data_IF_163329886181
#
_entry.id   IF_163329886181
#
_cell.length_a   1.000
_cell.length_b   1.000
_cell.length_c   1.000
_cell.angle_alpha   90.00
_cell.angle_beta   90.00
_cell.angle_gamma   90.00
#
_symmetry.space_group_name_H-M   'P 1'
#
loop_
_entity.id
_entity.type
_entity.pdbx_description
1 polymer ?
#
# COMPACT_ATOMS: atom_id res chain seq x y z
N UNK A 1 -11.70 -4.12 6.84
CA UNK A 1 -11.01 -3.05 7.04
C UNK A 1 -10.02 -2.35 6.01
N UNK A 2 -10.53 -2.21 5.00
CA UNK A 2 -9.51 -1.97 4.03
C UNK A 2 -9.42 -0.02 4.11
N UNK A 3 -8.53 0.65 4.93
CA UNK A 3 -8.08 1.67 4.86
C UNK A 3 -6.56 1.77 4.75
N UNK A 4 -5.49 0.75 4.97
CA UNK A 4 -4.11 1.09 4.63
C UNK A 4 -4.17 2.47 5.00
N UNK A 5 -3.32 3.07 4.57
CA UNK A 5 -2.53 4.23 4.53
C UNK A 5 -3.99 5.46 4.53
N UNK A 6 -5.18 5.46 4.16
CA UNK A 6 -6.03 6.01 4.60
C UNK A 6 -6.62 6.08 6.43
N UNK A 7 -6.02 4.57 6.80
CA UNK A 7 -6.73 5.16 8.03
C UNK A 7 -5.46 5.51 9.29
N UNK A 8 -4.79 5.58 8.22
CA UNK A 8 -3.96 6.59 9.00
C UNK A 8 -3.31 8.00 8.49
N UNK A 9 -4.46 8.10 7.51
CA UNK A 9 -4.92 9.77 6.90
C UNK A 9 -5.82 10.04 7.37
N UNK A 10 -6.13 10.56 8.60
CA UNK A 10 -8.12 10.82 8.59
C UNK A 10 -8.19 11.93 7.66
N UNK A 11 -7.37 12.46 6.75
CA UNK A 11 -8.05 13.61 5.56
C UNK A 11 -8.68 12.88 4.57
N UNK A 12 -8.30 11.82 4.60
CA UNK A 12 -8.67 10.50 3.17
C UNK A 12 -9.86 10.34 3.09
N UNK A 13 -10.63 10.46 2.25
CA UNK A 13 -11.95 9.65 1.94
C UNK A 13 -11.66 8.64 2.39
N UNK A 14 -12.59 7.62 3.18
CA UNK A 14 -12.53 6.71 3.04
C UNK A 14 -12.63 5.19 2.41
N UNK A 15 -12.39 4.50 2.33
CA UNK A 15 -12.00 3.38 1.33
C UNK A 15 -13.57 2.45 1.35
N UNK A 16 -14.36 2.47 0.10
CA UNK A 16 -15.47 1.67 0.10
C UNK A 16 -15.27 0.29 0.38
N UNK A 17 -15.68 -0.29 1.66
CA UNK A 17 -15.37 -1.59 2.05
C UNK A 17 -16.03 -2.79 1.39
N UNK A 18 -17.01 -2.10 0.70
CA UNK A 18 -17.95 -3.58 0.11
C UNK A 18 -17.02 -3.81 -1.17
N UNK A 19 -16.07 -2.88 -1.64
CA UNK A 19 -15.30 -3.43 -2.63
C UNK A 19 -14.10 -4.61 -2.46
N UNK A 20 -13.83 -4.86 -0.90
CA UNK A 20 -12.69 -6.06 -0.59
C UNK A 20 -13.15 -7.04 -0.96
N UNK A 21 -14.41 -7.96 -0.36
CA UNK A 21 -14.63 -9.44 -1.28
C UNK A 21 -14.01 -9.50 -2.75
N UNK A 22 -14.26 -8.86 -3.23
CA UNK A 22 -13.90 -8.46 -4.87
C UNK A 22 -12.37 -8.35 -4.58
N UNK A 23 -11.86 -7.82 -4.22
CA UNK A 23 -10.13 -7.54 -4.36
C UNK A 23 -9.52 -8.88 -3.87
N UNK A 24 -10.09 -9.43 -2.89
CA UNK A 24 -9.57 -10.51 -2.48
C UNK A 24 -9.34 -11.54 -3.39
N UNK A 25 -11.06 -11.68 -4.07
CA UNK A 25 -11.22 -13.29 -4.89
C UNK A 25 -10.52 -12.33 -6.05
N UNK A 26 -10.56 -11.39 -6.62
CA UNK A 26 -9.43 -10.82 -8.10
C UNK A 26 -7.63 -11.64 -7.49
N UNK A 27 -7.48 -11.14 -6.61
CA UNK A 27 -5.88 -11.33 -5.88
C UNK A 27 -5.54 -12.92 -6.06
N UNK A 28 -6.51 -13.53 -5.39
CA UNK A 28 -6.13 -15.16 -5.51
C UNK A 28 -6.47 -15.99 -6.53
N UNK A 29 -7.42 -15.37 -7.63
CA UNK A 29 -7.56 -15.85 -8.72
C UNK A 29 -6.10 -15.34 -9.38
N UNK A 30 -5.60 -14.10 -9.23
CA UNK A 30 -5.07 -13.28 -10.70
C UNK A 30 -3.56 -13.08 -9.33
N UNK A 31 -2.48 -13.97 -8.85
CA UNK A 31 -1.34 -13.47 -7.92
C UNK A 31 -0.09 -12.39 -8.98
N UNK A 32 -0.46 -12.58 -9.98
CA UNK A 32 0.09 -11.80 -10.95
C UNK A 32 0.04 -10.24 -11.20
N UNK A 33 -1.41 -10.41 -10.83
CA UNK A 33 -1.61 -9.05 -11.00
C UNK A 33 -2.07 -8.38 -9.27
N UNK A 34 -2.06 -9.09 -7.98
CA UNK A 34 -2.17 -8.25 -7.14
C UNK A 34 -1.83 -9.17 -6.12
N UNK A 35 -1.06 -8.89 -4.92
CA UNK A 35 -0.93 -9.81 -3.46
C UNK A 35 -1.36 -8.91 -2.44
N UNK A 36 -2.30 -9.56 -1.70
CA UNK A 36 -2.11 -9.07 -0.35
C UNK A 36 -1.28 -9.91 0.62
N UNK A 37 -0.71 -8.96 1.40
CA UNK A 37 0.26 -9.16 2.59
C UNK A 37 -0.33 -9.36 3.95
N UNK A 38 -0.71 -10.07 5.15
CA UNK A 38 -1.00 -9.56 5.97
C UNK A 38 -0.18 -10.28 6.89
N UNK A 39 -0.41 -8.48 8.05
CA UNK A 39 0.72 -9.04 9.50
C UNK A 39 0.19 -9.30 9.93
N UNK A 40 0.74 -10.35 10.88
CA UNK A 40 0.19 -11.06 11.89
C UNK A 40 1.09 -11.62 12.86
N UNK A 41 0.79 -11.08 14.39
CA UNK A 41 1.34 -11.49 15.24
C UNK A 41 0.75 -12.61 16.66
N UNK A 42 1.17 -13.86 16.58
CA UNK A 42 0.59 -14.61 16.62
C UNK A 42 -0.23 -15.04 15.74
N UNK A 43 -1.74 -15.47 16.94
CA UNK A 43 -3.09 -15.53 15.61
C UNK A 43 -3.53 -14.26 15.55
N UNK A 44 -2.70 -12.97 16.30
CA UNK A 44 -3.72 -11.63 15.77
C UNK A 44 -3.18 -11.37 14.55
N UNK A 45 -4.59 -10.70 13.78
CA UNK A 45 -4.15 -9.71 12.52
C UNK A 45 -3.87 -8.75 12.80
N UNK A 46 -2.91 -7.97 12.44
CA UNK A 46 -2.47 -6.31 13.13
C UNK A 46 -2.66 -5.28 11.76
N UNK A 47 -2.97 -6.11 10.60
CA UNK A 47 -3.12 -5.17 9.82
C UNK A 47 -2.76 -6.13 8.33
N UNK A 48 -2.68 -5.21 7.24
CA UNK A 48 -2.73 -6.10 6.08
C UNK A 48 -1.82 -4.81 4.89
N UNK A 49 -1.32 -5.17 3.68
CA UNK A 49 -1.01 -4.55 2.66
C UNK A 49 -1.49 -5.15 1.37
N UNK A 50 -1.59 -3.81 0.70
CA UNK A 50 -2.36 -4.61 -1.24
C UNK A 50 -1.21 -4.22 -1.77
N UNK A 51 -1.02 -5.08 -2.26
CA UNK A 51 0.38 -4.59 -3.66
C UNK A 51 -0.40 -4.72 -4.86
N UNK A 52 -0.24 -3.69 -6.14
CA UNK A 52 -0.72 -3.82 -7.24
C UNK A 52 0.85 -3.83 -8.27
N UNK A 53 1.24 -4.72 -9.28
CA UNK A 53 2.30 -4.14 -9.91
C UNK A 53 1.74 -4.12 -11.79
N UNK A 54 2.67 -2.84 -11.90
CA UNK A 54 2.60 -2.76 -13.77
C UNK A 54 3.86 -2.18 -13.96
N UNK A 55 3.82 -2.69 -14.98
CA UNK A 55 4.87 -1.93 -15.70
C UNK A 55 5.37 -0.49 -15.73
N UNK A 56 5.90 0.26 -16.15
CA UNK A 56 6.85 1.30 -16.03
C UNK A 56 7.34 1.67 -17.08
N UNK A 57 6.97 2.30 -17.70
CA UNK A 57 8.08 3.24 -19.42
C UNK A 57 9.26 3.80 -18.39
N UNK A 58 8.58 4.71 -17.67
CA UNK A 58 10.03 5.52 -16.68
C UNK A 58 10.97 4.86 -16.35
N UNK A 59 10.20 3.79 -15.56
CA UNK A 59 11.58 3.12 -14.67
C UNK A 59 12.42 2.17 -15.77
N UNK A 60 10.85 1.82 -16.69
CA UNK A 60 12.30 0.64 -17.49
C UNK A 60 12.00 -0.78 -16.59
N UNK A 61 11.48 -0.46 -15.94
CA UNK A 61 10.85 -2.24 -15.24
C UNK A 61 9.52 -2.05 -14.10
N UNK A 62 8.98 -3.09 -13.61
CA UNK A 62 7.77 -3.35 -12.78
C UNK A 62 7.76 -2.34 -11.39
N UNK A 63 7.17 -1.39 -11.77
CA UNK A 63 6.73 -0.68 -10.55
C UNK A 63 5.46 -1.15 -9.61
N UNK A 64 5.71 -1.84 -8.26
CA UNK A 64 4.28 -2.12 -7.63
C UNK A 64 3.87 -0.87 -6.45
N UNK A 65 2.87 -0.57 -6.73
CA UNK A 65 1.78 0.74 -5.97
C UNK A 65 1.59 -0.19 -4.63
N UNK A 66 2.16 0.13 -3.81
CA UNK A 66 1.12 -0.25 -2.30
C UNK A 66 -0.17 0.64 -2.42
N UNK A 67 -0.78 -0.11 -2.44
CA UNK A 67 -2.51 0.47 -2.80
C UNK A 67 -3.00 0.97 -1.83
N UNK A 68 -3.05 -0.16 -0.70
CA UNK A 68 -3.31 0.14 0.64
C UNK A 68 -2.16 -0.45 1.47
N UNK A 69 -2.50 0.03 2.78
CA UNK A 69 -1.43 -0.12 3.82
C UNK A 69 -2.39 0.40 5.07
N UNK A 70 -2.80 -0.80 5.81
CA UNK A 70 -3.63 -0.87 7.00
C UNK A 70 -3.09 -1.67 8.31
N UNK A 71 -2.63 -0.83 9.29
CA UNK A 71 -2.12 -1.35 10.68
C UNK A 71 -3.40 -1.19 11.71
N UNK A 72 -4.01 -2.01 12.25
CA UNK A 72 -4.78 -2.06 13.59
C UNK A 72 -4.41 -0.98 14.61
N UNK A 73 -5.43 0.23 14.64
CA UNK A 73 -4.97 1.38 15.99
C UNK A 73 -4.07 0.67 16.82
N UNK A 74 -4.43 -0.34 17.61
CA UNK A 74 -3.88 -0.67 18.47
C UNK A 74 -2.42 -0.85 18.26
N UNK A 75 -2.06 -1.55 16.55
CA UNK A 75 -0.62 -1.75 16.41
C UNK A 75 0.36 -0.74 16.28
N UNK A 76 -0.43 0.48 16.03
CA UNK A 76 0.35 1.50 15.24
C UNK A 76 1.43 1.87 16.37
N UNK A 77 2.56 2.68 15.95
CA UNK A 77 3.90 3.07 16.14
C UNK A 77 4.49 2.21 17.35
N UNK A 78 4.29 1.11 16.28
CA UNK A 78 5.22 -0.10 16.95
C UNK A 78 5.94 -0.85 15.88
N UNK A 79 6.49 -0.28 14.76
CA UNK A 79 7.42 -0.33 13.88
C UNK A 79 6.71 -1.29 12.57
N UNK A 80 5.32 -1.65 12.71
CA UNK A 80 5.02 -3.34 11.94
C UNK A 80 5.06 -2.40 10.04
N UNK A 81 5.20 -1.14 10.02
CA UNK A 81 4.95 -0.56 8.63
C UNK A 81 6.33 -0.51 8.43
N UNK A 82 7.50 -0.04 9.49
CA UNK A 82 9.07 -0.13 9.06
C UNK A 82 9.44 -1.33 8.66
N UNK A 83 9.23 -2.63 9.30
CA UNK A 83 9.58 -3.94 9.09
C UNK A 83 8.62 -4.15 7.67
N UNK A 84 7.49 -3.90 7.22
CA UNK A 84 6.99 -4.43 6.48
C UNK A 84 7.71 -3.85 5.18
N UNK A 85 8.27 -2.75 5.15
CA UNK A 85 8.78 -1.86 4.05
C UNK A 85 10.05 -2.47 3.75
N UNK A 86 10.92 -3.21 4.89
CA UNK A 86 11.84 -3.57 5.33
C UNK A 86 12.44 -4.97 4.65
N UNK A 87 10.99 -5.73 4.77
CA UNK A 87 10.28 -6.90 4.15
C UNK A 87 10.75 -7.26 2.77
N UNK A 88 9.72 -6.04 2.12
CA UNK A 88 9.89 -5.38 0.99
C UNK A 88 10.88 -5.75 0.18
N UNK A 89 12.05 -4.89 0.76
CA UNK A 89 13.60 -4.66 0.42
C UNK A 89 14.34 -5.69 0.23
N UNK A 90 13.96 -7.00 1.11
CA UNK A 90 14.47 -8.17 1.14
C UNK A 90 14.21 -8.73 -0.10
N UNK A 91 13.03 -8.96 -0.08
CA UNK A 91 11.90 -10.13 -0.65
C UNK A 91 11.59 -9.22 -2.10
N UNK A 92 12.08 -8.67 -3.42
CA UNK A 92 11.18 -7.73 -3.73
C UNK A 92 10.18 -8.45 -4.52
N UNK A 93 8.59 -8.24 -4.36
CA UNK A 93 7.46 -8.36 -4.82
C UNK A 93 7.47 -8.35 -6.26
N UNK A 94 7.05 -9.18 -7.52
CA UNK A 94 6.90 -8.95 -8.72
C UNK A 94 8.43 -9.02 -9.23
N UNK A 95 9.57 -8.63 -8.84
CA UNK A 95 10.82 -8.46 -9.21
C UNK A 95 10.90 -7.54 -9.06
N UNK A 96 10.13 -6.36 -8.75
CA UNK A 96 10.13 -5.00 -8.89
C UNK A 96 11.11 -4.01 -8.85
N UNK A 97 10.87 -3.27 -9.18
CA UNK A 97 12.87 -2.25 -9.30
C UNK A 97 12.02 -0.85 -8.67
N UNK A 98 11.35 -0.50 -8.20
CA UNK A 98 10.75 0.18 -7.08
C UNK A 98 9.36 0.45 -6.85
N UNK A 99 8.86 1.07 -5.80
CA UNK A 99 7.49 0.74 -4.97
C UNK A 99 6.92 2.76 -4.99
N UNK A 100 6.07 2.50 -5.07
CA UNK A 100 5.19 3.39 -4.81
C UNK A 100 4.05 3.73 -4.31
N UNK A 101 3.66 4.69 -3.35
CA UNK A 101 2.46 5.16 -2.60
C UNK A 101 2.16 6.46 -2.69
N UNK A 102 0.71 6.78 -2.37
CA UNK A 102 -0.22 7.67 -1.93
C UNK A 102 0.23 7.88 -0.33
N UNK A 103 0.55 9.20 -0.31
CA UNK A 103 0.00 9.74 1.14
C UNK A 103 -0.48 11.38 1.45
N UNK A 104 -1.78 11.42 2.10
CA UNK A 104 -2.33 12.61 2.11
C UNK A 104 -1.43 13.58 2.39
N UNK A 105 -1.25 14.97 2.31
CA UNK A 105 -0.53 16.00 2.72
C UNK A 105 -0.81 16.63 3.87
N UNK A 106 -1.85 16.03 4.34
CA UNK A 106 -1.95 16.15 6.18
C UNK A 106 -1.74 15.14 7.10
N UNK A 107 -1.27 13.94 6.13
CA UNK A 107 -0.38 12.94 6.61
C UNK A 107 1.15 13.03 7.22
N UNK A 108 1.30 13.82 8.44
CA UNK A 108 2.80 14.61 7.78
C UNK A 108 3.80 13.13 9.12
N UNK A 109 2.62 12.64 9.77
CA UNK A 109 4.06 11.21 10.62
C UNK A 109 3.96 10.23 9.43
N UNK A 110 2.66 9.89 8.50
CA UNK A 110 3.28 8.91 7.34
C UNK A 110 4.14 9.19 6.81
N UNK A 111 4.26 10.51 6.07
CA UNK A 111 5.26 11.19 5.07
C UNK A 111 6.86 11.09 5.96
N UNK A 112 6.54 11.40 6.93
CA UNK A 112 8.29 11.53 7.86
C UNK A 112 8.31 9.87 7.91
N UNK A 113 7.71 8.71 8.17
CA UNK A 113 7.90 7.23 7.95
C UNK A 113 8.62 6.98 6.99
N UNK A 114 8.10 7.22 5.56
CA UNK A 114 8.29 6.90 4.37
C UNK A 114 9.64 7.67 4.18
N UNK A 115 9.78 8.42 3.90
CA UNK A 115 11.23 9.74 3.92
C UNK A 115 12.40 9.42 5.04
N UNK A 116 11.90 8.69 5.36
CA UNK A 116 13.23 7.98 6.08
C UNK A 116 13.50 6.63 5.65
N UNK A 117 12.84 6.30 5.04
CA UNK A 117 12.97 4.71 4.59
C UNK A 117 13.49 4.44 2.98
N UNK A 118 13.62 6.11 2.49
CA UNK A 118 14.03 6.35 1.76
C UNK A 118 13.08 7.37 0.39
N UNK A 119 11.89 6.78 0.94
CA UNK A 119 10.89 7.69 -0.53
C UNK A 119 11.35 8.85 -0.60
N UNK A 120 10.83 9.10 -1.78
CA UNK A 120 11.15 10.56 -2.02
C UNK A 120 9.76 11.36 -3.26
N UNK A 121 9.22 12.50 -2.84
CA UNK A 121 8.19 12.92 -2.99
C UNK A 121 8.36 13.43 -4.47
N UNK A 122 6.96 12.63 -5.14
CA UNK A 122 7.22 12.87 -6.44
C UNK A 122 6.56 14.69 -7.08
N UNK A 123 6.51 15.36 -8.09
CA UNK A 123 5.89 16.41 -8.50
C UNK A 123 4.71 16.32 -9.07
N UNK A 124 4.47 15.42 -9.79
CA UNK A 124 3.80 14.84 -10.35
C UNK A 124 2.07 14.75 -9.73
N UNK A 125 1.20 14.89 -10.32
CA UNK A 125 -0.75 14.85 -9.76
C UNK A 125 -0.93 14.00 -10.57
N UNK A 126 -1.66 12.91 -9.62
CA UNK A 126 -2.67 11.76 -10.05
C UNK A 126 -4.00 12.47 -10.85
N UNK A 127 -4.50 12.17 -11.64
CA UNK A 127 -5.94 12.67 -12.03
C UNK A 127 -6.46 11.60 -12.65
N UNK A 128 -7.81 11.34 -12.29
CA UNK A 128 -8.42 10.31 -12.46
C UNK A 128 -9.85 10.52 -13.21
N UNK A 129 -10.17 9.82 -14.10
CA UNK A 129 -11.17 9.93 -14.74
C UNK A 129 -11.84 8.83 -15.05
N UNK A 130 -13.23 8.43 -14.08
CA UNK A 130 -14.15 7.43 -14.32
C UNK A 130 -14.88 7.14 -15.19
N UNK A 131 -14.97 6.16 -15.45
CA UNK A 131 -15.64 5.31 -17.09
C UNK A 131 -16.98 5.63 -16.25
N UNK A 132 -17.66 5.43 -16.98
CA UNK A 132 -19.64 4.99 -16.82
C UNK A 132 -19.36 3.79 -16.57
N UNK A 133 -20.28 3.25 -15.75
CA UNK A 133 -21.35 1.67 -15.88
C UNK A 133 -22.37 1.69 -17.05
#
# INVERSE_FOLDING_TARGET
MMHGLHSEDEASSPVDQSCFPLTIDFSLANPSQGRIILFEEGTSLRGYALLVPYWSNEFGGTLVVVDELFVTPMARNRGIARTFFRFLGEHWPFEAVALTLEVSPGNTGARRLYESLGFTCRRNSLLTYRFPE
#
